data_IF_952719501724
#
_entry.id   IF_952719501724
#
_cell.length_a   1.000
_cell.length_b   1.000
_cell.length_c   1.000
_cell.angle_alpha   90.00
_cell.angle_beta   90.00
_cell.angle_gamma   90.00
#
_symmetry.space_group_name_H-M   'P 1'
#
loop_
_entity.id
_entity.type
_entity.pdbx_description
1 polymer ?
#
# COMPACT_ATOMS: atom_id res chain seq x y z
N UNK A 1 -0.14 -37.36 -29.24
CA UNK A 1 -0.66 -36.80 -29.73
C UNK A 1 -2.22 -36.07 -29.66
N UNK A 2 -3.11 -35.96 -29.33
CA UNK A 2 -4.40 -35.20 -29.21
C UNK A 2 -5.14 -35.02 -27.79
N UNK A 3 -4.58 -33.56 -27.37
CA UNK A 3 -5.80 -33.42 -25.92
C UNK A 3 -7.33 -33.13 -26.60
N UNK A 4 -8.24 -33.55 -25.98
CA UNK A 4 -9.61 -33.02 -25.96
C UNK A 4 -9.75 -32.07 -25.21
N UNK A 5 -9.95 -30.49 -25.71
CA UNK A 5 -10.54 -29.36 -25.08
C UNK A 5 -12.15 -29.85 -24.68
N UNK A 6 -12.19 -29.64 -22.72
CA UNK A 6 -13.46 -29.36 -22.27
C UNK A 6 -13.70 -27.72 -21.83
N UNK A 7 -14.38 -27.53 -22.37
CA UNK A 7 -14.84 -26.05 -22.74
C UNK A 7 -16.26 -26.20 -21.26
N UNK A 8 -16.20 -25.49 -20.33
CA UNK A 8 -16.96 -25.19 -19.49
C UNK A 8 -17.73 -23.85 -19.63
N UNK A 9 -19.05 -24.45 -19.34
CA UNK A 9 -19.47 -22.55 -19.70
C UNK A 9 -19.68 -21.50 -18.49
N UNK A 10 -19.16 -20.46 -18.75
CA UNK A 10 -19.92 -18.92 -18.44
C UNK A 10 -20.74 -19.28 -17.59
N UNK A 11 -21.33 -18.78 -16.26
CA UNK A 11 -22.34 -18.31 -15.46
C UNK A 11 -22.51 -18.38 -14.19
N UNK A 12 -21.83 -17.31 -13.27
CA UNK A 12 -22.40 -17.19 -12.47
C UNK A 12 -22.29 -15.71 -12.02
N UNK A 13 -23.04 -14.79 -11.58
CA UNK A 13 -23.09 -13.38 -11.27
C UNK A 13 -22.76 -13.41 -10.37
N UNK A 14 -21.20 -12.93 -9.88
CA UNK A 14 -20.68 -12.60 -8.94
C UNK A 14 -20.41 -11.78 -8.82
N UNK A 15 -21.04 -10.88 -7.53
CA UNK A 15 -20.80 -9.18 -6.79
C UNK A 15 -19.07 -8.55 -7.02
N UNK A 16 -18.54 -7.40 -8.11
CA UNK A 16 -17.19 -6.62 -8.18
C UNK A 16 -17.10 -6.70 -6.71
N UNK A 17 -17.79 -6.91 -5.50
CA UNK A 17 -17.36 -6.01 -4.00
C UNK A 17 -17.04 -7.58 -3.53
N UNK A 18 -16.24 -8.34 -3.49
CA UNK A 18 -15.59 -8.93 -2.53
C UNK A 18 -14.53 -9.02 -2.44
N UNK A 19 -13.76 -7.87 -1.60
CA UNK A 19 -12.50 -8.55 -0.90
C UNK A 19 -12.96 -8.49 0.41
N UNK A 20 -13.25 -9.80 0.79
CA UNK A 20 -13.78 -10.48 2.21
C UNK A 20 -12.81 -9.96 3.08
N UNK A 21 -12.44 -8.73 4.18
CA UNK A 21 -11.76 -8.50 5.26
C UNK A 21 -12.79 -8.95 5.98
N UNK A 22 -12.25 -10.46 6.81
CA UNK A 22 -12.71 -11.04 8.18
C UNK A 22 -11.56 -10.77 8.88
N UNK A 23 -12.15 -10.08 10.08
CA UNK A 23 -11.40 -10.02 11.12
C UNK A 23 -11.85 -10.39 11.85
N UNK A 24 -11.55 -12.05 12.23
CA UNK A 24 -11.51 -12.83 12.65
C UNK A 24 -10.54 -13.19 14.08
N UNK A 25 -10.64 -12.52 15.21
CA UNK A 25 -9.83 -12.94 16.29
C UNK A 25 -9.77 -14.53 16.40
N UNK A 26 -8.87 -15.58 16.30
CA UNK A 26 -8.65 -16.62 17.09
C UNK A 26 -8.57 -16.68 18.83
N UNK A 27 -9.96 -17.14 19.83
CA UNK A 27 -9.22 -17.19 20.92
C UNK A 27 -8.46 -18.01 21.30
N UNK A 28 -7.64 -17.95 21.55
CA UNK A 28 -6.27 -18.80 22.22
C UNK A 28 -7.05 -19.23 23.46
N UNK A 29 -7.26 -20.46 23.70
CA UNK A 29 -7.39 -21.28 24.78
C UNK A 29 -6.42 -22.07 25.01
N UNK A 30 -5.92 -22.43 26.52
CA UNK A 30 -5.13 -24.05 27.13
C UNK A 30 -3.64 -24.16 26.37
N UNK A 31 -2.79 -24.39 27.24
CA UNK A 31 -1.70 -25.25 27.78
C UNK A 31 -1.41 -26.44 27.31
N UNK A 32 0.01 -27.09 26.97
CA UNK A 32 0.51 -28.02 27.05
C UNK A 32 0.92 -28.48 25.63
N UNK A 33 2.04 -28.93 25.63
CA UNK A 33 2.74 -29.87 24.66
C UNK A 33 2.35 -30.74 23.68
N UNK A 34 2.82 -30.31 22.51
CA UNK A 34 4.16 -31.35 21.65
C UNK A 34 5.57 -30.63 21.27
N UNK A 35 6.52 -31.31 21.17
CA UNK A 35 7.81 -30.40 20.35
C UNK A 35 8.07 -31.50 19.23
N UNK A 36 7.35 -31.04 18.00
CA UNK A 36 8.02 -31.31 16.86
C UNK A 36 8.79 -31.78 16.42
N UNK A 37 9.62 -33.08 16.55
CA UNK A 37 11.28 -32.95 15.83
C UNK A 37 12.07 -31.76 15.18
N UNK A 38 12.67 -31.23 15.61
CA UNK A 38 13.86 -30.32 14.64
C UNK A 38 14.16 -30.62 13.09
N UNK A 39 13.94 -31.96 13.04
CA UNK A 39 14.52 -32.29 11.71
C UNK A 39 13.46 -32.70 10.51
N UNK A 40 12.34 -32.01 10.53
CA UNK A 40 11.40 -32.64 9.48
C UNK A 40 11.46 -31.03 8.73
N UNK A 41 11.62 -29.88 9.11
CA UNK A 41 10.79 -28.45 8.41
C UNK A 41 12.01 -27.77 7.72
N UNK A 42 13.60 -28.10 7.44
CA UNK A 42 13.78 -27.38 5.96
C UNK A 42 13.89 -28.07 4.50
N UNK A 43 12.70 -27.63 4.01
CA UNK A 43 12.62 -27.84 2.61
C UNK A 43 11.32 -26.46 2.45
N UNK A 44 11.66 -25.67 2.97
CA UNK A 44 10.75 -24.23 2.96
C UNK A 44 11.32 -23.77 1.70
N UNK A 45 10.56 -24.08 0.25
CA UNK A 45 11.02 -23.26 -0.79
C UNK A 45 9.97 -21.91 -0.81
N UNK A 46 8.75 -21.72 -0.09
CA UNK A 46 8.00 -20.73 0.21
C UNK A 46 7.91 -20.84 1.34
N UNK A 47 7.60 -20.05 2.29
CA UNK A 47 6.83 -19.77 3.75
C UNK A 47 6.11 -18.79 3.77
N UNK A 48 5.11 -18.66 3.87
CA UNK A 48 4.12 -17.63 4.74
C UNK A 48 4.67 -17.98 6.66
N UNK A 49 5.07 -16.83 6.88
CA UNK A 49 5.69 -16.89 8.73
C UNK A 49 4.86 -15.81 9.09
N UNK A 50 3.89 -16.33 10.38
CA UNK A 50 3.49 -15.07 10.86
C UNK A 50 4.95 -14.75 12.10
N UNK A 51 4.29 -13.49 11.91
CA UNK A 51 5.79 -13.52 12.77
C UNK A 51 6.25 -13.32 14.48
N UNK A 52 5.37 -14.40 14.39
CA UNK A 52 5.31 -14.80 16.37
C UNK A 52 6.43 -15.93 15.73
N UNK A 53 5.97 -16.81 14.91
CA UNK A 53 6.68 -17.88 14.43
C UNK A 53 7.86 -17.66 13.77
N UNK A 54 8.24 -16.27 12.89
CA UNK A 54 9.20 -15.54 12.73
C UNK A 54 10.72 -15.10 14.28
N UNK A 55 9.81 -15.45 15.39
CA UNK A 55 10.56 -15.36 16.56
C UNK A 55 11.03 -16.46 16.53
N UNK A 56 10.37 -17.48 16.68
CA UNK A 56 10.85 -19.09 17.30
C UNK A 56 11.82 -19.09 16.49
N UNK A 57 12.07 -18.44 14.68
CA UNK A 57 13.08 -19.19 13.78
C UNK A 57 14.36 -18.15 14.22
N UNK A 58 13.98 -16.43 15.01
CA UNK A 58 15.03 -16.02 15.56
C UNK A 58 15.26 -16.49 16.73
N UNK A 59 14.64 -17.10 17.50
CA UNK A 59 15.24 -17.45 18.98
C UNK A 59 16.03 -19.06 18.80
N UNK A 60 15.01 -19.70 17.83
CA UNK A 60 15.86 -21.12 17.54
C UNK A 60 17.09 -21.09 16.29
N UNK A 61 17.51 -20.07 15.78
CA UNK A 61 18.65 -20.19 14.81
C UNK A 61 19.90 -19.46 15.76
N UNK A 62 20.39 -19.94 17.44
CA UNK A 62 21.18 -19.78 17.94
C UNK A 62 22.13 -20.78 17.88
N UNK A 63 22.36 -21.51 16.63
CA UNK A 63 23.23 -22.64 15.90
C UNK A 63 23.21 -22.29 14.78
N UNK A 64 24.51 -22.14 13.90
CA UNK A 64 24.72 -21.72 12.40
C UNK A 64 23.83 -22.72 11.34
N UNK A 65 22.24 -22.12 11.97
CA UNK A 65 21.47 -22.61 10.44
C UNK A 65 21.79 -21.29 9.12
N UNK A 66 22.58 -22.12 8.42
CA UNK A 66 22.24 -21.36 7.00
C UNK A 66 21.01 -22.14 6.48
N UNK A 67 20.19 -20.79 7.22
CA UNK A 67 18.32 -20.98 6.42
C UNK A 67 19.02 -20.85 5.04
N UNK A 68 18.66 -21.95 4.03
CA UNK A 68 18.34 -22.03 2.47
C UNK A 68 17.08 -21.81 1.91
N UNK A 69 16.31 -20.86 2.87
CA UNK A 69 15.33 -20.37 2.93
C UNK A 69 15.84 -19.06 1.83
N UNK A 70 15.14 -19.37 0.22
CA UNK A 70 15.14 -18.05 -0.89
C UNK A 70 14.17 -17.38 -1.07
N UNK A 71 13.08 -17.40 0.18
CA UNK A 71 11.92 -16.62 -0.27
C UNK A 71 11.28 -16.35 0.92
N UNK A 72 10.78 -15.48 1.29
CA UNK A 72 10.20 -14.97 2.44
C UNK A 72 9.01 -13.88 2.64
N UNK A 73 8.11 -14.12 2.93
CA UNK A 73 6.96 -13.43 2.99
C UNK A 73 6.03 -12.72 4.90
N UNK A 74 6.44 -11.68 4.82
CA UNK A 74 5.98 -11.76 6.14
C UNK A 74 4.12 -11.44 5.82
N UNK A 75 3.29 -11.79 6.65
CA UNK A 75 1.83 -11.87 6.97
C UNK A 75 0.95 -10.81 7.44
N UNK A 76 1.47 -10.28 8.31
CA UNK A 76 1.18 -9.03 9.13
C UNK A 76 2.22 -8.36 9.31
N UNK A 77 2.21 -6.88 10.14
CA UNK A 77 2.97 -6.17 10.39
C UNK A 77 3.64 -6.43 11.57
N UNK A 78 5.48 -6.27 11.42
CA UNK A 78 6.45 -7.32 12.20
C UNK A 78 7.45 -6.09 12.39
N UNK A 79 7.97 -5.82 13.76
CA UNK A 79 8.50 -5.14 14.06
C UNK A 79 10.26 -5.19 13.64
N UNK A 80 10.52 -3.60 13.27
CA UNK A 80 11.71 -3.60 12.43
C UNK A 80 13.06 -4.58 12.70
N UNK A 81 13.23 -4.74 14.35
CA UNK A 81 14.10 -5.95 15.15
C UNK A 81 13.65 -7.06 13.97
N UNK A 82 12.65 -7.66 13.78
CA UNK A 82 12.22 -9.25 13.39
C UNK A 82 12.85 -9.25 12.27
N UNK A 83 12.51 -8.16 10.65
CA UNK A 83 12.99 -8.08 9.89
C UNK A 83 14.47 -7.81 9.83
N UNK A 84 14.99 -7.12 10.59
CA UNK A 84 16.58 -7.39 10.59
C UNK A 84 17.31 -8.55 10.87
N UNK A 85 16.80 -9.28 12.07
CA UNK A 85 17.14 -10.61 12.68
C UNK A 85 16.95 -11.44 11.61
N UNK A 86 16.10 -11.30 10.82
CA UNK A 86 15.62 -12.59 9.92
C UNK A 86 16.45 -12.43 8.75
N UNK A 87 17.36 -10.82 8.36
CA UNK A 87 18.22 -10.60 7.54
C UNK A 87 19.50 -11.08 7.60
N UNK A 88 19.84 -10.66 8.56
CA UNK A 88 20.92 -11.43 8.95
C UNK A 88 21.59 -12.45 9.01
N UNK A 89 20.07 -13.98 9.19
CA UNK A 89 20.03 -14.63 9.35
C UNK A 89 19.97 -15.58 7.82
N UNK A 90 19.07 -15.23 7.05
CA UNK A 90 18.99 -15.50 5.89
C UNK A 90 19.92 -14.69 5.08
N UNK A 91 20.72 -15.00 4.97
CA UNK A 91 21.73 -14.40 3.77
C UNK A 91 21.55 -14.77 2.19
N UNK A 92 20.88 -15.98 2.14
CA UNK A 92 20.77 -16.57 0.50
C UNK A 92 19.74 -16.13 0.48
N UNK A 93 18.89 -14.91 1.06
CA UNK A 93 17.28 -14.74 0.48
C UNK A 93 17.66 -14.26 -0.89
N UNK A 94 17.07 -14.66 -2.06
CA UNK A 94 16.65 -13.87 -3.51
C UNK A 94 15.10 -13.17 -3.26
N UNK A 95 14.02 -13.34 -2.56
CA UNK A 95 12.88 -12.78 -2.66
C UNK A 95 12.24 -12.58 -1.00
N UNK A 96 11.97 -10.88 -0.85
CA UNK A 96 11.05 -10.77 0.44
C UNK A 96 9.95 -10.03 0.37
N UNK A 97 9.22 -10.44 1.40
CA UNK A 97 7.92 -9.37 1.34
C UNK A 97 7.99 -9.01 2.27
N UNK A 98 8.00 -7.27 2.27
CA UNK A 98 7.17 -6.79 3.65
C UNK A 98 6.46 -5.86 3.08
N UNK A 99 5.45 -6.29 2.51
CA UNK A 99 3.71 -5.62 1.95
C UNK A 99 3.08 -4.97 3.24
N UNK A 100 2.87 -3.70 3.53
CA UNK A 100 1.68 -3.57 5.04
C UNK A 100 2.40 -3.37 6.24
N UNK A 101 3.72 -3.86 5.44
CA UNK A 101 4.57 -3.71 7.42
C UNK A 101 5.33 -2.33 7.88
N UNK A 102 4.54 -1.34 8.78
CA UNK A 102 4.70 0.09 8.70
C UNK A 102 5.90 0.06 9.50
N UNK A 103 6.44 -0.49 10.50
CA UNK A 103 7.40 -0.64 11.23
C UNK A 103 9.25 -0.25 10.04
N UNK A 104 9.12 -1.25 8.89
CA UNK A 104 9.81 -1.30 7.99
C UNK A 104 10.26 -0.02 7.38
N UNK A 105 11.37 0.84 7.78
CA UNK A 105 12.24 2.30 7.67
C UNK A 105 12.99 1.99 6.56
N UNK A 106 13.73 3.38 6.18
CA UNK A 106 14.98 3.11 5.55
C UNK A 106 16.40 2.44 6.39
N UNK A 107 16.44 2.43 6.95
CA UNK A 107 17.33 1.74 8.00
C UNK A 107 17.16 0.37 7.85
N UNK A 108 15.84 -0.55 8.17
CA UNK A 108 15.45 -1.51 7.60
C UNK A 108 15.58 -2.25 6.13
N UNK A 109 15.12 -0.86 5.31
CA UNK A 109 15.32 -1.11 4.00
C UNK A 109 17.23 -1.31 3.91
N UNK A 110 18.15 -0.57 4.55
CA UNK A 110 19.31 -0.76 4.53
C UNK A 110 19.84 -1.51 4.61
N UNK A 111 19.30 -2.26 5.97
CA UNK A 111 20.13 -3.56 6.25
C UNK A 111 19.26 -4.95 5.77
N UNK A 112 18.58 -4.69 5.03
CA UNK A 112 18.48 -6.23 4.28
C UNK A 112 19.02 -5.93 3.43
N UNK A 113 19.22 -5.36 2.63
CA UNK A 113 20.06 -4.83 0.90
C UNK A 113 21.48 -5.10 1.34
N UNK A 114 21.76 -4.69 2.93
CA UNK A 114 23.34 -4.92 3.06
C UNK A 114 23.46 -6.71 3.34
N UNK A 115 22.64 -6.77 3.91
CA UNK A 115 23.00 -8.78 4.56
C UNK A 115 22.49 -9.66 3.59
N UNK A 116 21.40 -9.45 2.88
CA UNK A 116 20.97 -10.26 1.59
C UNK A 116 21.21 -9.79 0.28
N UNK A 117 22.87 -10.40 -0.03
CA UNK A 117 23.18 -9.68 -1.42
C UNK A 117 23.14 -10.48 -2.34
N UNK A 118 22.19 -12.02 -1.98
CA UNK A 118 21.41 -12.64 -3.52
C UNK A 118 19.98 -12.19 -3.95
N UNK A 119 19.41 -11.10 -2.80
CA UNK A 119 18.19 -10.77 -2.79
C UNK A 119 18.01 -9.78 -4.64
N UNK A 120 17.29 -10.27 -5.18
CA UNK A 120 16.45 -9.86 -6.72
C UNK A 120 15.23 -8.96 -5.93
N UNK A 121 14.31 -9.69 -5.29
CA UNK A 121 13.50 -9.35 -5.32
C UNK A 121 12.85 -8.52 -3.45
N UNK A 122 12.44 -7.43 -3.90
CA UNK A 122 12.23 -6.83 -2.22
C UNK A 122 10.68 -6.14 -2.50
N UNK A 123 9.39 -6.60 -1.63
CA UNK A 123 8.37 -6.07 -2.10
C UNK A 123 8.45 -5.27 -0.88
N UNK A 124 7.82 -3.89 -0.77
CA UNK A 124 7.73 -2.75 0.26
C UNK A 124 5.86 -2.56 -0.10
N UNK A 125 5.25 -3.25 -0.27
CA UNK A 125 3.83 -2.53 -0.94
C UNK A 125 3.32 -1.75 0.31
N UNK A 126 2.78 -0.82 0.39
CA UNK A 126 2.52 -0.11 1.16
C UNK A 126 3.32 0.08 2.20
N UNK A 127 4.19 0.02 2.56
CA UNK A 127 5.21 0.47 3.77
C UNK A 127 5.34 2.24 3.66
N UNK A 128 4.83 2.80 4.50
CA UNK A 128 4.28 4.14 4.54
C UNK A 128 5.97 4.81 5.16
N UNK A 129 6.55 4.02 6.15
CA UNK A 129 8.22 4.99 6.62
C UNK A 129 9.26 4.94 5.63
N UNK A 130 8.68 4.26 4.15
CA UNK A 130 10.12 4.12 3.45
C UNK A 130 10.21 5.21 2.60
N UNK A 131 11.22 6.53 2.41
CA UNK A 131 11.52 7.21 1.81
C UNK A 131 12.40 7.07 0.43
N UNK A 132 12.33 8.53 -0.62
CA UNK A 132 13.21 8.44 -1.65
C UNK A 132 14.92 7.93 -0.97
N UNK A 133 15.18 8.37 -0.23
CA UNK A 133 16.43 7.86 0.51
C UNK A 133 17.28 6.19 0.51
N UNK A 134 15.99 5.69 0.74
CA UNK A 134 16.76 4.05 1.29
C UNK A 134 16.34 4.15 -0.55
N UNK A 135 15.77 4.37 -1.60
CA UNK A 135 16.08 3.88 -3.08
C UNK A 135 17.08 4.16 -3.67
N UNK A 136 17.54 5.43 -3.21
CA UNK A 136 18.83 5.96 -3.71
C UNK A 136 19.76 4.82 -3.89
N UNK A 137 20.34 4.14 -2.60
CA UNK A 137 21.27 2.66 -2.47
C UNK A 137 20.81 1.98 -2.73
N UNK A 138 19.74 1.46 -3.51
CA UNK A 138 19.34 0.21 -3.94
C UNK A 138 20.21 -0.12 -5.28
N UNK A 139 20.91 -1.47 -4.85
CA UNK A 139 21.70 -2.44 -5.63
C UNK A 139 21.02 -2.23 -7.04
N UNK A 140 21.69 -2.11 -8.33
CA UNK A 140 21.24 -2.25 -9.94
C UNK A 140 19.96 -3.36 -10.08
N UNK A 141 20.43 -4.60 -9.16
CA UNK A 141 19.70 -6.35 -9.40
C UNK A 141 18.69 -6.53 -8.75
N UNK A 142 18.68 -5.62 -7.77
CA UNK A 142 17.46 -5.58 -6.99
C UNK A 142 16.36 -4.93 -7.43
N UNK A 143 15.11 -5.59 -7.54
CA UNK A 143 13.75 -5.18 -8.53
C UNK A 143 12.83 -5.08 -6.82
N UNK A 144 12.77 -3.33 -6.43
CA UNK A 144 11.40 -3.41 -5.50
C UNK A 144 10.04 -3.09 -5.67
N UNK A 145 9.27 -3.73 -5.67
CA UNK A 145 7.63 -2.91 -5.34
C UNK A 145 7.49 -2.30 -4.33
N UNK A 146 7.31 -0.87 -4.89
CA UNK A 146 6.62 0.54 -3.87
C UNK A 146 5.58 0.92 -3.98
N UNK A 147 4.81 -0.18 -4.34
CA UNK A 147 3.13 -0.15 -5.33
C UNK A 147 2.45 0.99 -3.47
N UNK A 148 2.10 1.90 -3.79
CA UNK A 148 1.34 2.48 -2.48
C UNK A 148 2.40 3.20 -1.28
N UNK A 149 3.46 2.92 -1.82
CA UNK A 149 4.28 3.68 -0.56
C UNK A 149 4.18 5.35 -0.97
N UNK A 150 3.29 5.59 -0.55
CA UNK A 150 3.51 7.38 -0.93
C UNK A 150 4.08 8.50 -0.68
N UNK A 151 5.21 8.29 0.36
CA UNK A 151 6.40 9.04 0.22
C UNK A 151 7.37 9.07 -0.15
N UNK A 152 7.48 8.11 -1.37
CA UNK A 152 8.72 7.80 -2.07
C UNK A 152 8.44 8.57 -3.49
N UNK A 153 6.89 8.20 -3.94
CA UNK A 153 6.53 9.10 -5.08
C UNK A 153 6.37 10.60 -5.59
N UNK A 154 7.13 11.17 -6.29
CA UNK A 154 6.41 12.55 -6.59
C UNK A 154 5.83 12.97 -8.12
N UNK A 155 5.08 13.77 -8.26
CA UNK A 155 4.66 14.15 -9.45
C UNK A 155 5.61 13.72 -10.46
N UNK A 156 5.03 12.60 -11.45
CA UNK A 156 5.95 12.11 -12.77
C UNK A 156 5.10 12.02 -13.73
N UNK A 157 5.57 12.37 -15.00
CA UNK A 157 4.79 11.80 -16.14
C UNK A 157 4.35 10.49 -16.23
N UNK A 158 4.81 9.64 -15.53
CA UNK A 158 4.99 7.86 -15.57
C UNK A 158 3.82 7.35 -14.75
N UNK A 159 3.10 8.13 -13.51
CA UNK A 159 2.21 8.36 -12.51
C UNK A 159 0.90 8.63 -13.68
N UNK A 160 0.01 7.04 -13.58
CA UNK A 160 -1.33 7.19 -13.98
C UNK A 160 -2.45 8.09 -12.94
N UNK A 161 -3.31 8.54 -13.09
CA UNK A 161 -4.04 8.95 -12.95
C UNK A 161 -4.67 8.54 -11.17
N UNK A 162 -4.76 6.70 -11.57
CA UNK A 162 -5.37 6.48 -10.18
C UNK A 162 -4.26 6.43 -9.29
N UNK A 163 -2.99 6.10 -9.46
CA UNK A 163 -1.94 6.02 -8.64
C UNK A 163 -2.21 7.64 -7.75
N UNK A 164 -2.12 8.74 -8.34
CA UNK A 164 -2.55 10.22 -7.72
C UNK A 164 -3.47 10.29 -7.05
N UNK A 165 -4.44 9.67 -7.34
CA UNK A 165 -5.34 9.53 -6.37
C UNK A 165 -5.11 8.94 -5.07
N UNK A 166 -4.59 7.55 -5.06
CA UNK A 166 -4.07 6.91 -4.17
C UNK A 166 -2.98 6.91 -3.23
N UNK A 167 -2.16 7.45 -3.85
CA UNK A 167 -1.23 8.24 -3.43
C UNK A 167 -1.79 9.66 -2.26
N UNK A 168 -2.51 10.51 -2.36
CA UNK A 168 -3.10 11.57 -2.07
C UNK A 168 -4.17 11.02 -0.71
N UNK A 169 -4.73 9.42 -0.95
CA UNK A 169 -5.34 8.66 -0.23
C UNK A 169 -4.79 8.75 1.21
N UNK A 170 -3.74 7.94 0.46
CA UNK A 170 -2.59 7.32 1.58
C UNK A 170 -2.20 8.45 2.45
N UNK A 171 -1.60 9.47 1.80
CA UNK A 171 -0.82 10.16 2.69
C UNK A 171 -1.79 11.64 3.68
N UNK A 172 -2.90 11.18 3.48
CA UNK A 172 -4.81 11.99 3.94
C UNK A 172 -4.47 11.07 5.42
N UNK A 173 -4.75 9.57 5.06
CA UNK A 173 -4.49 8.69 6.00
C UNK A 173 -3.90 9.13 6.95
N UNK A 174 -2.10 9.30 6.94
CA UNK A 174 -1.75 9.36 7.46
C UNK A 174 -1.72 10.81 8.37
N UNK A 175 -1.95 11.32 7.88
CA UNK A 175 -2.07 13.03 8.34
C UNK A 175 -2.47 12.58 9.50
N UNK A 176 -3.86 11.83 9.94
CA UNK A 176 -4.55 11.78 11.20
C UNK A 176 -3.42 11.74 12.52
N UNK A 177 -2.32 11.57 12.16
CA UNK A 177 -1.36 11.54 13.32
C UNK A 177 -0.21 12.79 13.25
N UNK A 178 -1.18 13.78 12.89
CA UNK A 178 -0.34 15.41 12.97
C UNK A 178 1.21 15.64 11.99
N UNK A 179 1.17 14.34 11.26
CA UNK A 179 2.40 14.64 10.42
C UNK A 179 2.03 15.40 9.24
N UNK A 180 3.08 16.87 9.29
CA UNK A 180 3.08 17.85 8.16
C UNK A 180 3.21 17.49 7.17
N UNK A 181 4.33 16.38 6.76
CA UNK A 181 4.89 16.09 5.48
C UNK A 181 3.58 15.21 4.79
N UNK A 182 2.81 14.47 5.19
CA UNK A 182 1.87 13.94 4.31
C UNK A 182 0.71 15.08 4.19
N UNK A 183 0.54 16.33 4.51
CA UNK A 183 -0.32 17.13 3.96
C UNK A 183 0.13 17.80 3.23
N UNK A 184 1.70 18.09 3.08
CA UNK A 184 2.43 18.49 2.28
C UNK A 184 2.61 17.68 1.31
N UNK A 185 2.59 16.36 0.85
CA UNK A 185 2.69 15.60 0.07
C UNK A 185 1.15 15.31 -0.89
N UNK A 186 0.16 15.59 -0.08
CA UNK A 186 -1.11 15.22 -0.57
C UNK A 186 -1.03 16.63 -1.71
N UNK A 187 -0.66 17.66 -1.19
CA UNK A 187 -0.69 19.12 -1.95
C UNK A 187 0.60 19.45 -3.27
N UNK A 188 1.14 18.11 -3.47
CA UNK A 188 1.92 17.91 -4.14
C UNK A 188 1.63 17.62 -5.50
N UNK A 189 0.37 16.84 -5.06
CA UNK A 189 -0.14 16.61 -6.56
C UNK A 189 -1.36 17.40 -6.82
N UNK A 190 -1.33 18.51 -6.09
CA UNK A 190 -2.18 19.41 -6.37
C UNK A 190 -1.83 20.75 -7.61
N UNK A 191 -3.01 21.21 -8.26
CA UNK A 191 -2.87 22.23 -8.92
C UNK A 191 -2.76 23.61 -7.94
N UNK A 192 -1.39 24.54 -8.67
CA UNK A 192 -1.04 25.36 -8.04
C UNK A 192 -1.82 26.58 -7.71
N UNK A 193 -2.26 26.93 -8.39
CA UNK A 193 -4.44 27.64 -8.53
C UNK A 193 -5.08 26.67 -7.00
N UNK A 194 -5.26 25.56 -7.31
CA UNK A 194 -6.24 25.22 -5.97
C UNK A 194 -5.36 24.86 -4.95
N UNK A 195 -4.17 24.89 -4.19
CA UNK A 195 -3.87 24.61 -2.88
C UNK A 195 -4.28 25.47 -2.13
N UNK A 196 -4.27 26.81 -1.67
CA UNK A 196 -4.75 27.80 -1.14
C UNK A 196 -5.96 26.70 -0.55
N UNK A 197 -7.30 26.93 -1.84
CA UNK A 197 -8.53 26.80 -1.61
C UNK A 197 -8.35 25.16 -0.24
N UNK A 198 -7.31 24.51 -1.22
CA UNK A 198 -7.15 22.83 -0.52
C UNK A 198 -6.81 23.11 0.97
N UNK A 199 -5.60 23.89 1.32
CA UNK A 199 -4.92 23.99 2.77
C UNK A 199 -6.24 24.39 3.52
N UNK A 200 -7.14 25.83 2.78
CA UNK A 200 -7.80 26.29 3.66
C UNK A 200 -9.30 25.47 4.35
N UNK A 201 -9.11 24.65 3.14
CA UNK A 201 -10.44 23.23 3.72
C UNK A 201 -9.76 21.93 4.78
N UNK A 202 -8.46 21.85 4.54
CA UNK A 202 -7.97 20.97 5.59
C UNK A 202 -7.69 21.55 7.10
N UNK A 203 -7.55 22.91 7.07
CA UNK A 203 -7.02 23.48 8.49
C UNK A 203 -8.41 23.75 8.80
N UNK A 204 -9.43 24.06 8.56
CA UNK A 204 -10.59 25.11 9.17
C UNK A 204 -11.36 24.04 10.18
N UNK A 205 -10.97 24.30 11.59
CA UNK A 205 -11.57 23.74 12.72
C UNK A 205 -13.22 24.16 12.58
N UNK A 206 -14.16 23.09 12.60
CA UNK A 206 -15.62 23.76 12.70
C UNK A 206 -16.08 24.34 11.62
N UNK A 207 -15.86 24.23 10.80
CA UNK A 207 -16.86 24.53 8.98
C UNK A 207 -17.47 23.45 8.91
N UNK A 208 -18.43 23.79 8.63
CA UNK A 208 -19.68 22.68 8.18
C UNK A 208 -19.26 22.14 6.33
N UNK A 209 -18.13 22.56 6.04
CA UNK A 209 -18.03 21.94 4.69
C UNK A 209 -17.82 20.07 4.88
N UNK A 210 -18.86 19.48 4.28
CA UNK A 210 -18.41 17.69 3.92
C UNK A 210 -17.22 17.37 3.47
N UNK A 211 -15.82 18.17 4.42
CA UNK A 211 -14.68 18.46 4.02
C UNK A 211 -13.61 17.22 3.69
N UNK A 212 -12.86 17.33 3.21
CA UNK A 212 -11.55 16.11 3.05
C UNK A 212 -11.13 15.79 4.71
N UNK A 213 -11.49 16.30 5.84
CA UNK A 213 -11.13 16.27 6.75
C UNK A 213 -12.00 14.72 7.12
N UNK A 214 -12.69 14.23 6.38
CA UNK A 214 -13.57 12.55 6.61
C UNK A 214 -12.67 11.69 6.11
N UNK A 215 -11.78 11.97 5.48
CA UNK A 215 -10.81 11.02 5.01
C UNK A 215 -9.75 10.94 5.27
N UNK A 216 -9.49 11.72 6.79
CA UNK A 216 -8.08 11.60 7.72
C UNK A 216 -8.93 10.35 8.57
N UNK A 217 -10.09 10.51 8.72
CA UNK A 217 -10.42 9.25 9.41
C UNK A 217 -11.45 8.05 8.58
N UNK A 218 -10.65 7.88 7.37
CA UNK A 218 -11.15 6.26 6.44
C UNK A 218 -10.19 5.49 7.11
N UNK A 219 -10.23 4.19 6.96
CA UNK A 219 -9.38 3.32 7.23
C UNK A 219 -9.12 2.18 6.14
N UNK A 220 -10.29 2.44 4.95
CA UNK A 220 -10.02 1.72 4.18
C UNK A 220 -10.87 2.25 2.57
N UNK A 221 -10.32 2.23 1.39
CA UNK A 221 -10.99 3.13 0.66
C UNK A 221 -10.46 1.89 -0.85
N UNK A 222 -11.80 2.22 -1.70
CA UNK A 222 -11.45 2.26 -3.48
C UNK A 222 -11.53 2.99 -4.21
N UNK A 223 -10.94 2.90 -5.39
CA UNK A 223 -10.82 4.07 -6.59
C UNK A 223 -11.36 3.14 -7.50
N UNK A 224 -12.42 3.56 -8.42
CA UNK A 224 -12.75 3.64 -9.70
C UNK A 224 -12.50 4.66 -10.91
N UNK A 225 -11.62 4.25 -11.85
CA UNK A 225 -12.10 5.13 -13.19
C UNK A 225 -13.05 5.51 -13.85
N UNK A 226 -13.94 6.65 -13.61
CA UNK A 226 -14.70 6.72 -14.46
C UNK A 226 -14.48 7.17 -15.73
N UNK A 227 -13.58 7.84 -16.12
CA UNK A 227 -13.97 8.79 -17.43
C UNK A 227 -12.28 9.07 -17.71
N UNK A 228 -11.55 8.75 -18.77
CA UNK A 228 -10.39 9.33 -18.89
C UNK A 228 -11.14 9.89 -20.48
N UNK A 229 -10.53 11.24 -20.46
CA UNK A 229 -10.57 12.22 -21.96
C UNK A 229 -9.77 13.10 -22.29
N UNK A 230 -8.31 12.44 -23.09
CA UNK A 230 -6.99 13.17 -23.60
C UNK A 230 -6.50 13.65 -21.78
N UNK A 231 -6.35 14.78 -21.95
CA UNK A 231 -5.77 15.15 -20.55
C UNK A 231 -7.02 15.59 -19.44
N UNK A 232 -7.80 14.76 -19.31
CA UNK A 232 -8.63 15.16 -18.31
C UNK A 232 -8.80 13.34 -17.64
N UNK A 233 -8.75 13.11 -16.38
CA UNK A 233 -9.23 12.11 -15.32
C UNK A 233 -10.56 12.03 -14.87
N UNK A 234 -11.43 11.66 -14.35
CA UNK A 234 -12.48 11.18 -13.72
C UNK A 234 -11.96 10.18 -12.90
N UNK A 235 -12.13 10.51 -11.35
CA UNK A 235 -12.04 9.02 -10.32
C UNK A 235 -13.05 9.28 -9.36
N UNK A 236 -13.32 8.32 -8.99
CA UNK A 236 -14.52 8.30 -7.78
C UNK A 236 -13.55 7.15 -6.86
N UNK A 237 -13.54 7.28 -5.21
CA UNK A 237 -12.88 6.90 -4.52
C UNK A 237 -14.45 6.88 -3.55
N UNK A 238 -14.75 5.54 -2.93
CA UNK A 238 -15.42 5.32 -2.10
C UNK A 238 -14.39 5.11 -0.65
N UNK A 239 -15.04 5.60 0.17
CA UNK A 239 -13.69 5.68 1.74
C UNK A 239 -14.68 5.33 2.76
N UNK A 240 -14.49 4.11 3.78
CA UNK A 240 -14.90 4.27 4.36
C UNK A 240 -14.37 4.42 5.86
N UNK A 241 -15.02 5.36 6.58
CA UNK A 241 -14.67 5.78 8.29
C UNK A 241 -14.89 5.54 9.17
N UNK A 242 -13.83 5.00 10.50
CA UNK A 242 -14.36 4.40 11.63
C UNK A 242 -15.26 4.38 11.92
N UNK A 243 -15.97 5.53 11.84
CA UNK A 243 -17.90 5.48 12.48
C UNK A 243 -18.60 4.44 11.91
N UNK A 244 -17.98 3.45 10.66
CA UNK A 244 -18.84 3.03 9.55
C UNK A 244 -19.42 3.51 8.62
N UNK A 245 -19.39 4.80 8.55
CA UNK A 245 -20.02 5.61 7.05
C UNK A 245 -19.42 5.45 6.09
N UNK A 246 -19.61 5.21 4.87
CA UNK A 246 -19.13 5.15 3.29
C UNK A 246 -19.62 6.78 2.98
N UNK A 247 -18.02 6.92 2.66
CA UNK A 247 -18.34 8.30 2.08
C UNK A 247 -17.81 8.05 0.33
N UNK A 248 -18.56 9.31 -0.14
CA UNK A 248 -17.65 8.50 -1.93
C UNK A 248 -17.54 10.14 -2.17
N UNK A 249 -16.56 10.59 -3.19
CA UNK A 249 -15.53 11.50 -3.54
C UNK A 249 -15.51 11.37 -4.58
N UNK A 250 -15.33 12.57 -5.54
CA UNK A 250 -14.84 12.80 -7.08
C UNK A 250 -13.79 13.64 -7.03
N UNK A 251 -12.02 12.88 -7.52
CA UNK A 251 -11.21 13.40 -8.61
C UNK A 251 -11.32 13.88 -9.06
N UNK A 252 -11.14 15.17 -10.12
CA UNK A 252 -10.85 15.26 -11.01
C UNK A 252 -9.49 16.11 -11.05
N UNK A 253 -8.92 15.03 -11.68
CA UNK A 253 -7.37 15.22 -12.71
C UNK A 253 -7.55 15.64 -13.73
N UNK A 254 -5.83 16.15 -14.05
CA UNK A 254 -5.59 17.17 -15.72
C UNK A 254 -4.31 17.23 -15.33
N UNK A 255 -3.61 16.20 -16.40
CA UNK A 255 -2.25 16.34 -17.54
C UNK A 255 -2.04 17.55 -17.47
N UNK A 256 -1.11 18.41 -16.86
CA UNK A 256 -0.66 20.09 -16.76
C UNK A 256 0.50 19.64 -18.72
N UNK A 257 0.40 20.83 -18.52
CA UNK A 257 0.77 21.06 -20.54
C UNK A 257 2.27 22.60 -20.01
N UNK A 258 2.87 22.28 -19.94
CA UNK A 258 4.78 23.44 -19.49
C UNK A 258 4.42 23.06 -18.67
N UNK A 259 6.15 24.05 -18.49
CA UNK A 259 6.83 23.91 -17.02
C UNK A 259 7.59 22.69 -16.71
N UNK A 260 7.79 22.56 -15.19
CA UNK A 260 8.80 21.60 -14.41
C UNK A 260 7.24 20.82 -14.74
N UNK A 261 6.20 20.35 -14.09
CA UNK A 261 5.43 19.38 -14.22
C UNK A 261 5.06 18.98 -15.31
N UNK A 262 5.49 19.70 -16.45
CA UNK A 262 5.09 19.33 -17.85
C UNK A 262 4.17 17.62 -17.88
N UNK A 263 3.36 17.17 -18.28
CA UNK A 263 2.67 15.95 -18.48
C UNK A 263 2.24 15.11 -17.33
N UNK A 264 2.45 15.85 -16.21
CA UNK A 264 2.06 15.16 -14.92
C UNK A 264 0.84 14.91 -14.76
N UNK A 265 0.43 14.71 -13.89
CA UNK A 265 -1.28 14.18 -13.34
C UNK A 265 -1.43 15.27 -12.24
N UNK A 266 -2.65 16.16 -11.96
CA UNK A 266 -2.46 16.80 -10.89
C UNK A 266 -4.15 16.94 -10.69
N UNK A 267 -4.30 17.02 -9.19
CA UNK A 267 -5.73 17.22 -9.19
C UNK A 267 -6.24 18.98 -9.38
N UNK A 268 -7.47 18.93 -9.86
CA UNK A 268 -7.77 20.42 -10.05
C UNK A 268 -9.05 20.63 -8.99
N UNK A 269 -9.50 19.31 -8.71
CA UNK A 269 -10.60 19.50 -7.28
C UNK A 269 -11.00 18.50 -6.69
N UNK A 270 -12.09 18.65 -5.90
CA UNK A 270 -12.24 17.30 -5.24
C UNK A 270 -13.94 17.49 -4.50
N UNK A 271 -14.22 16.57 -5.00
CA UNK A 271 -16.00 16.49 -4.35
C UNK A 271 -16.65 16.20 -3.36
N UNK A 272 -16.92 15.94 -2.44
CA UNK A 272 -17.75 15.16 -1.89
C UNK A 272 -19.20 14.61 -2.75
N UNK A 273 -19.43 13.22 -2.98
CA UNK A 273 -20.66 12.68 -3.51
C UNK A 273 -21.75 12.81 -2.70
N UNK A 274 -22.73 13.48 -2.43
CA UNK A 274 -23.66 13.20 -1.47
C UNK A 274 -24.48 11.99 -1.75
N UNK A 275 -24.95 10.96 -0.87
CA UNK A 275 -25.45 9.88 -1.10
C UNK A 275 -27.07 9.65 -2.12
N UNK A 276 -27.21 11.13 -2.13
CA UNK A 276 -28.77 10.97 -3.02
C UNK A 276 -28.22 11.31 -4.58
N UNK A 277 -27.23 12.02 -4.76
CA UNK A 277 -26.39 11.69 -6.80
C UNK A 277 -26.27 10.22 -6.64
N UNK A 278 -26.91 9.46 -6.81
CA UNK A 278 -27.07 8.12 -7.72
C UNK A 278 -26.07 8.53 -9.50
N UNK A 279 -25.08 8.22 -9.58
CA UNK A 279 -24.39 8.17 -10.66
C UNK A 279 -25.00 7.56 -11.90
N UNK A 280 -26.49 7.94 -11.88
CA UNK A 280 -27.03 7.48 -12.98
C UNK A 280 -27.33 8.70 -14.34
N UNK A 281 -26.91 10.03 -13.99
CA UNK A 281 -26.61 10.84 -14.88
C UNK A 281 -25.23 10.84 -15.37
N UNK A 282 -25.20 10.93 -17.04
CA UNK A 282 -24.18 10.88 -17.19
C UNK A 282 -23.66 12.22 -17.19
N UNK A 283 -22.30 12.54 -16.35
CA UNK A 283 -22.46 14.17 -15.93
C UNK A 283 -21.74 15.03 -17.24
N UNK A 284 -22.76 15.38 -18.27
CA UNK A 284 -22.83 16.06 -19.23
C UNK A 284 -22.28 17.47 -18.77
N UNK A 285 -20.63 17.49 -19.02
CA UNK A 285 -20.02 18.65 -18.92
C UNK A 285 -19.59 18.66 -20.47
#
# INVERSE_FOLDING_TARGET
KTTRKIQVPCQSKADPWKVVMEHSKPRCNSNNADPWKVADVIKIITTFVEWKTTRLLSKGIGREVDCNVKSLKFAQDAPEKCVNEVSTKCVKLNTLILNRVRSVSDSTFRHVVHQCNNLNFLGLAYCSSITWVALRMKPLHLVVNIHGCWKVCFPHKTICPITVAEIQMLALQDAHTTCPEAIEKACAYILPSFRALFLGRLNSPGHNVESLGGLRCCHSFGIRELQVTGARCLIVVKARCMDGTIRQYCWQLSKQVGGILDDCWLVSSIHHLSSALTLAAPLIL
#
